data_IF_407947034345
#
_entry.id   IF_407947034345
#
_cell.length_a   1.000
_cell.length_b   1.000
_cell.length_c   1.000
_cell.angle_alpha   90.00
_cell.angle_beta   90.00
_cell.angle_gamma   90.00
#
_symmetry.space_group_name_H-M   'P 1'
#
loop_
_entity.id
_entity.type
_entity.pdbx_description
1 polymer ?
#
# COMPACT_ATOMS: atom_id res chain seq x y z
N UNK A 1 4.02 9.69 -1.14
CA UNK A 1 5.09 8.39 -1.18
C UNK A 1 4.25 7.22 -1.34
N UNK A 2 4.03 6.10 -1.66
CA UNK A 2 3.39 4.76 -1.77
C UNK A 2 3.73 4.36 0.24
N UNK A 3 2.93 3.22 0.50
CA UNK A 3 2.80 2.70 1.39
C UNK A 3 4.01 2.13 1.98
N UNK A 4 4.53 1.06 0.90
CA UNK A 4 6.04 0.44 1.56
C UNK A 4 7.23 1.54 1.27
N UNK A 5 7.16 2.30 1.45
CA UNK A 5 8.03 3.82 1.19
C UNK A 5 7.84 4.55 2.80
N UNK A 6 6.74 4.30 2.70
CA UNK A 6 6.28 4.81 4.47
C UNK A 6 7.34 4.16 5.84
N UNK A 7 6.65 2.56 5.53
CA UNK A 7 7.41 1.57 6.16
C UNK A 7 9.06 1.60 6.05
N UNK A 8 9.59 1.65 5.01
CA UNK A 8 11.08 1.91 4.63
C UNK A 8 11.63 3.35 5.62
N UNK A 9 10.71 4.15 5.61
CA UNK A 9 11.82 5.35 6.25
C UNK A 9 11.26 5.51 7.43
N UNK A 10 10.18 4.77 8.68
CA UNK A 10 10.17 4.26 9.69
C UNK A 10 10.96 3.41 10.26
N UNK A 11 11.68 2.43 9.36
CA UNK A 11 12.61 1.48 9.74
C UNK A 11 13.85 2.04 9.33
N UNK A 12 14.48 2.89 8.77
CA UNK A 12 15.59 3.77 8.33
C UNK A 12 15.86 4.86 10.24
N UNK A 13 14.75 5.69 10.06
CA UNK A 13 15.09 6.07 11.38
C UNK A 13 14.66 4.88 12.94
N UNK A 14 14.48 3.96 12.63
CA UNK A 14 15.01 2.85 13.72
C UNK A 14 16.15 2.64 13.90
N UNK A 15 16.67 2.36 12.80
CA UNK A 15 18.28 1.70 12.30
C UNK A 15 19.01 2.91 11.68
N UNK A 16 19.60 3.91 12.64
CA UNK A 16 19.99 5.17 12.34
C UNK A 16 21.66 4.43 11.13
N UNK A 17 22.12 3.60 11.72
CA UNK A 17 23.57 3.36 11.38
C UNK A 17 23.35 1.77 10.28
N UNK A 18 21.83 1.90 9.79
CA UNK A 18 21.91 0.74 8.94
C UNK A 18 22.04 1.21 7.29
N UNK A 19 23.07 0.58 6.43
CA UNK A 19 22.86 0.39 5.03
C UNK A 19 21.86 0.20 4.18
N UNK A 20 21.30 0.67 3.21
CA UNK A 20 19.67 0.22 2.68
C UNK A 20 20.49 -0.51 1.42
N UNK A 21 19.70 -1.39 0.88
CA UNK A 21 20.15 -2.32 -0.09
C UNK A 21 18.69 -2.03 -0.77
N UNK A 22 18.61 -1.74 -2.26
CA UNK A 22 17.70 -1.66 -3.33
C UNK A 22 18.50 -2.55 -4.42
N UNK A 23 17.21 -2.83 -5.37
CA UNK A 23 17.43 -2.99 -6.72
C UNK A 23 17.77 -1.53 -7.97
N UNK A 24 16.95 -0.48 -7.44
CA UNK A 24 17.45 0.67 -8.27
C UNK A 24 16.37 1.87 -6.89
N UNK A 25 17.82 2.65 -6.90
CA UNK A 25 17.17 3.72 -6.35
C UNK A 25 17.08 5.09 -7.13
N UNK A 26 15.54 5.21 -7.64
CA UNK A 26 15.44 6.11 -8.40
C UNK A 26 15.68 7.50 -8.86
N UNK A 27 16.24 8.18 -9.47
CA UNK A 27 16.63 9.50 -9.43
C UNK A 27 15.02 10.52 -9.74
N UNK A 28 14.36 9.97 -10.05
CA UNK A 28 13.19 10.48 -9.78
C UNK A 28 12.85 10.83 -8.17
N UNK A 29 13.02 10.52 -7.54
CA UNK A 29 13.05 10.64 -5.97
C UNK A 29 13.80 12.16 -6.43
N UNK A 30 13.72 12.83 -7.27
CA UNK A 30 13.92 13.99 -7.21
C UNK A 30 13.05 15.22 -6.91
N UNK A 31 11.75 14.66 -6.49
CA UNK A 31 10.51 14.94 -5.35
C UNK A 31 10.86 14.80 -4.52
N UNK A 32 11.87 13.79 -3.53
CA UNK A 32 12.40 14.13 -2.12
C UNK A 32 13.94 14.88 -2.30
N UNK A 33 13.87 16.41 -1.64
CA UNK A 33 14.64 17.10 -2.05
C UNK A 33 15.91 16.15 -0.96
N UNK A 34 17.17 16.92 -1.69
CA UNK A 34 18.64 16.33 -0.80
C UNK A 34 18.56 16.52 0.53
N UNK A 35 17.56 16.93 1.16
CA UNK A 35 17.76 17.36 2.38
C UNK A 35 16.45 16.65 2.68
N UNK A 36 16.20 16.03 2.85
CA UNK A 36 14.77 14.77 3.24
C UNK A 36 16.08 14.33 3.92
N UNK A 37 15.45 14.35 5.14
CA UNK A 37 15.90 14.26 6.54
C UNK A 37 15.87 12.69 6.79
N UNK A 38 15.01 11.47 6.30
CA UNK A 38 14.69 10.83 6.37
C UNK A 38 15.89 9.77 5.84
N UNK A 39 16.51 9.71 4.66
CA UNK A 39 17.28 9.12 3.87
C UNK A 39 18.83 9.07 4.71
N UNK A 40 18.87 11.02 5.61
CA UNK A 40 20.24 11.54 5.49
C UNK A 40 21.35 10.24 6.72
N UNK A 41 22.24 10.19 6.33
CA UNK A 41 23.25 9.22 7.27
C UNK A 41 23.14 7.80 6.10
N UNK A 42 22.44 7.52 5.66
CA UNK A 42 22.23 6.23 5.33
C UNK A 42 23.12 6.01 4.07
N UNK A 43 23.85 4.90 3.68
CA UNK A 43 24.61 4.45 2.75
C UNK A 43 23.16 3.21 1.60
N UNK A 44 23.29 4.12 0.75
CA UNK A 44 22.65 3.19 -0.09
C UNK A 44 23.26 2.56 -1.05
N UNK A 45 22.73 1.31 -1.12
CA UNK A 45 23.80 0.31 -2.40
C UNK A 45 23.03 -0.22 -3.68
N UNK A 46 22.97 -0.18 -4.49
CA UNK A 46 22.27 -0.33 -5.95
C UNK A 46 23.13 -1.44 -6.01
N UNK A 47 21.76 -2.41 -6.90
CA UNK A 47 22.01 -3.93 -7.47
C UNK A 47 22.58 -3.44 -8.99
N UNK A 48 23.63 -4.74 -9.67
CA UNK A 48 23.80 -3.93 -10.85
C UNK A 48 22.30 -4.15 -11.92
N UNK A 49 20.88 -4.24 -11.03
CA UNK A 49 19.87 -3.76 -12.33
C UNK A 49 20.01 -2.52 -12.62
N UNK A 50 20.50 -1.69 -11.78
CA UNK A 50 20.62 -0.38 -11.52
C UNK A 50 21.24 0.18 -12.85
N UNK A 51 22.44 -0.46 -12.58
CA UNK A 51 23.35 -0.14 -13.88
C UNK A 51 23.04 -0.63 -15.20
N UNK A 52 22.16 -1.51 -15.82
CA UNK A 52 21.28 -1.81 -16.93
C UNK A 52 20.53 -0.80 -17.49
N UNK A 53 20.46 -0.64 -19.05
CA UNK A 53 19.73 0.27 -19.78
C UNK A 53 18.21 0.35 -19.40
N UNK A 54 17.53 1.64 -19.00
CA UNK A 54 16.53 1.81 -18.04
C UNK A 54 16.48 0.90 -16.58
N UNK A 55 17.55 0.40 -16.12
CA UNK A 55 17.25 -0.03 -14.81
C UNK A 55 16.68 0.80 -13.70
N UNK A 56 17.05 2.00 -13.80
CA UNK A 56 16.94 3.07 -12.62
C UNK A 56 15.13 3.38 -13.46
N UNK A 57 14.71 3.79 -14.02
CA UNK A 57 13.70 4.07 -14.73
C UNK A 57 12.71 3.26 -14.48
N UNK A 58 13.12 1.99 -14.70
CA UNK A 58 11.85 0.86 -15.07
C UNK A 58 12.42 -0.69 -14.62
N UNK A 59 12.79 -0.63 -13.43
CA UNK A 59 13.47 -1.59 -12.75
C UNK A 59 12.51 -3.16 -12.80
N UNK A 60 11.55 -2.55 -12.91
CA UNK A 60 10.26 -3.92 -13.42
C UNK A 60 10.69 -4.86 -14.41
N UNK A 61 11.12 -4.17 -15.19
CA UNK A 61 11.37 -4.89 -16.36
C UNK A 61 12.92 -6.19 -16.56
N UNK A 62 13.50 -5.71 -15.12
CA UNK A 62 14.27 -7.11 -14.87
C UNK A 62 14.00 -7.72 -13.97
N UNK A 63 12.55 -7.77 -13.52
CA UNK A 63 11.78 -8.72 -12.38
C UNK A 63 12.50 -10.55 -12.39
N UNK A 64 12.55 -10.59 -13.66
CA UNK A 64 13.23 -12.08 -13.79
C UNK A 64 14.77 -12.53 -12.76
N UNK A 65 15.39 -11.27 -13.03
CA UNK A 65 16.83 -10.88 -12.68
C UNK A 65 17.07 -10.29 -10.94
N UNK A 66 15.60 -9.93 -10.54
CA UNK A 66 15.84 -9.35 -9.22
C UNK A 66 16.42 -10.47 -8.44
N UNK A 67 15.79 -11.67 -8.20
CA UNK A 67 16.46 -13.15 -7.36
C UNK A 67 17.81 -12.93 -7.50
N UNK A 68 18.62 -13.16 -8.59
CA UNK A 68 19.69 -12.74 -8.32
C UNK A 68 20.15 -12.08 -8.27
N UNK A 69 19.82 -11.04 -8.62
CA UNK A 69 20.56 -9.60 -7.83
C UNK A 69 20.49 -9.41 -6.46
N UNK A 70 19.52 -9.47 -5.79
CA UNK A 70 19.60 -10.00 -4.29
C UNK A 70 20.90 -10.61 -3.92
N UNK A 71 20.86 -12.13 -3.94
CA UNK A 71 21.53 -12.60 -3.66
C UNK A 71 23.64 -12.37 -4.01
N UNK A 72 24.01 -11.31 -4.80
CA UNK A 72 24.75 -10.99 -5.06
C UNK A 72 25.30 -9.51 -4.05
N UNK A 73 24.26 -8.92 -3.03
CA UNK A 73 24.40 -8.24 -2.34
C UNK A 73 25.41 -9.11 -1.12
N UNK A 74 26.11 -7.98 -1.10
CA UNK A 74 27.52 -8.47 -0.20
C UNK A 74 26.88 -7.76 1.55
N UNK A 75 26.07 -8.94 2.16
CA UNK A 75 25.43 -8.69 3.47
C UNK A 75 26.60 -8.90 4.56
N UNK A 76 27.67 -9.31 4.48
CA UNK A 76 28.82 -9.77 5.29
C UNK A 76 28.97 -9.41 6.73
N UNK A 77 28.99 -8.13 6.31
CA UNK A 77 29.29 -7.15 7.59
C UNK A 77 28.02 -7.11 8.24
N UNK A 78 26.74 -7.94 8.50
CA UNK A 78 25.53 -7.07 9.50
C UNK A 78 25.21 -8.50 10.45
N UNK A 79 24.85 -8.54 11.36
CA UNK A 79 24.56 -9.72 11.87
C UNK A 79 22.99 -9.41 11.74
N UNK A 80 22.01 -8.24 11.81
CA UNK A 80 20.78 -7.84 11.11
C UNK A 80 20.52 -7.37 10.08
N UNK A 81 19.56 -8.43 9.57
CA UNK A 81 18.93 -8.01 8.31
C UNK A 81 17.45 -8.11 8.16
N UNK A 82 16.93 -6.67 7.91
CA UNK A 82 15.37 -6.54 7.75
C UNK A 82 15.07 -6.16 6.15
N UNK A 83 14.52 -6.40 5.98
CA UNK A 83 13.54 -6.96 4.36
C UNK A 83 12.24 -6.19 4.31
N UNK A 84 11.99 -4.79 3.67
CA UNK A 84 10.66 -4.30 3.20
C UNK A 84 10.48 -4.69 1.58
N UNK A 85 9.10 -5.61 1.93
CA UNK A 85 9.33 -6.06 0.41
C UNK A 85 7.68 -6.31 -0.14
N UNK A 86 7.48 -6.09 -1.13
CA UNK A 86 6.06 -6.81 -1.89
C UNK A 86 6.52 -7.32 -3.07
N UNK A 87 8.13 -8.08 -3.54
CA UNK A 87 9.01 -8.47 -4.49
C UNK A 87 10.34 -9.42 -4.25
N UNK A 88 10.86 -9.51 -5.03
CA UNK A 88 11.89 -10.61 -4.72
C UNK A 88 13.27 -9.79 -4.06
N UNK A 89 13.05 -9.30 -2.69
CA UNK A 89 14.41 -8.42 -2.22
C UNK A 89 14.83 -9.29 -1.11
N UNK A 90 13.75 -10.34 -0.37
CA UNK A 90 14.09 -11.03 0.53
C UNK A 90 14.60 -12.27 0.21
N UNK A 91 15.32 -12.64 -0.65
CA UNK A 91 16.01 -14.09 -1.88
C UNK A 91 17.39 -13.75 -1.61
N UNK A 92 17.89 -13.42 0.02
CA UNK A 92 19.43 -12.51 0.04
C UNK A 92 20.02 -14.24 0.66
N UNK A 93 21.20 -13.99 0.34
CA UNK A 93 22.49 -14.80 0.78
C UNK A 93 22.60 -14.78 2.49
N UNK A 94 22.37 -15.54 3.62
CA UNK A 94 22.37 -15.45 5.00
C UNK A 94 23.64 -15.83 5.05
N UNK A 95 24.59 -15.44 5.99
CA UNK A 95 25.72 -16.29 6.74
C UNK A 95 25.30 -17.07 8.03
N UNK A 96 26.04 -18.16 8.84
CA UNK A 96 25.35 -18.34 10.06
C UNK A 96 25.57 -17.61 10.70
N UNK A 97 24.96 -17.19 11.88
CA UNK A 97 24.89 -16.15 12.69
C UNK A 97 23.84 -14.76 12.20
N UNK A 98 23.22 -14.72 11.18
CA UNK A 98 23.03 -13.57 10.84
C UNK A 98 21.65 -13.96 10.84
N UNK A 99 20.69 -13.00 11.08
CA UNK A 99 19.01 -13.22 11.71
C UNK A 99 18.75 -12.24 10.04
N UNK A 100 17.65 -12.56 10.27
CA UNK A 100 16.79 -12.21 8.56
C UNK A 100 15.44 -11.81 9.50
N UNK A 101 14.88 -10.51 9.39
CA UNK A 101 13.58 -10.17 9.30
C UNK A 101 12.79 -9.72 7.80
N UNK A 102 11.12 -10.22 7.85
CA UNK A 102 10.94 -9.92 6.18
C UNK A 102 10.08 -9.00 6.73
N UNK A 103 9.87 -8.26 6.59
CA UNK A 103 8.43 -7.19 6.87
C UNK A 103 7.92 -7.08 5.18
N UNK A 104 7.09 -7.92 5.49
CA UNK A 104 6.33 -8.49 3.97
C UNK A 104 4.77 -7.15 3.97
N UNK A 105 4.87 -6.94 2.68
CA UNK A 105 3.92 -6.03 2.27
C UNK A 105 2.73 -6.45 1.81
N UNK A 106 3.42 -7.40 0.66
CA UNK A 106 2.40 -9.33 0.66
C UNK A 106 3.41 -9.93 -0.09
N UNK A 107 2.91 -11.27 -0.05
CA UNK A 107 4.13 -12.14 -1.24
C UNK A 107 3.21 -11.55 -3.10
N UNK A 108 4.11 -11.81 -4.14
CA UNK A 108 4.39 -11.09 -4.99
C UNK A 108 2.88 -11.49 -5.41
N UNK A 109 1.73 -10.46 -5.65
CA UNK A 109 0.24 -10.48 -6.42
C UNK A 109 0.80 -11.27 -7.56
N UNK A 110 1.50 -10.91 -8.84
CA UNK A 110 1.29 -10.88 -9.44
C UNK A 110 2.07 -12.51 -10.14
N UNK A 111 2.11 -12.83 -9.13
CA UNK A 111 2.73 -14.39 -9.63
C UNK A 111 1.69 -15.53 -8.61
N UNK A 112 0.68 -14.63 -7.43
CA UNK A 112 -0.06 -15.37 -6.52
C UNK A 112 -1.42 -14.96 -7.01
N UNK A 113 -1.70 -14.40 -5.97
CA UNK A 113 -3.34 -13.68 -5.87
C UNK A 113 -4.29 -13.31 -7.24
N UNK A 114 -2.61 -12.43 -7.61
CA UNK A 114 -3.61 -12.03 -8.73
C UNK A 114 -3.03 -11.50 -10.15
N UNK A 115 -2.15 -13.42 -10.02
CA UNK A 115 -2.04 -13.37 -11.53
C UNK A 115 -2.67 -13.16 -12.69
N UNK A 116 -3.94 -13.53 -12.56
CA UNK A 116 -4.39 -13.83 -13.87
C UNK A 116 -5.35 -12.22 -14.26
N UNK A 117 -5.11 -11.33 -13.21
CA UNK A 117 -5.86 -9.61 -13.61
C UNK A 117 -4.44 -9.37 -13.86
N UNK A 118 -3.25 -9.22 -13.78
CA UNK A 118 -2.40 -8.93 -14.09
C UNK A 118 -1.67 -9.33 -15.68
N UNK A 119 -2.07 -10.95 -15.72
CA UNK A 119 -2.28 -11.12 -17.52
C UNK A 119 -3.27 -10.84 -18.01
N UNK A 120 -3.98 -10.77 -17.38
CA UNK A 120 -5.51 -10.02 -18.61
C UNK A 120 -5.23 -8.77 -18.85
N UNK A 121 -4.30 -8.06 -18.01
CA UNK A 121 -4.28 -6.42 -18.39
C UNK A 121 -2.80 -6.33 -19.00
N UNK A 122 -1.79 -7.21 -19.35
CA UNK A 122 -0.67 -7.05 -19.69
C UNK A 122 -0.76 -7.08 -20.90
N UNK A 123 0.06 -6.44 -21.73
CA UNK A 123 0.26 -7.01 -23.38
C UNK A 123 1.34 -7.94 -23.93
N UNK A 124 1.06 -7.95 -25.27
CA UNK A 124 1.28 -9.45 -25.52
C UNK A 124 3.17 -10.23 -25.17
N UNK A 125 3.89 -9.13 -25.20
CA UNK A 125 4.99 -9.31 -24.61
C UNK A 125 4.83 -9.46 -23.63
N UNK A 126 4.09 -8.99 -22.49
CA UNK A 126 3.71 -8.79 -20.87
C UNK A 126 3.41 -10.05 -20.84
N UNK A 127 2.63 -11.28 -21.45
CA UNK A 127 1.57 -12.27 -21.22
C UNK A 127 2.76 -13.51 -21.79
N UNK A 128 3.49 -13.53 -22.47
CA UNK A 128 4.52 -14.32 -22.82
C UNK A 128 5.87 -14.43 -21.69
N UNK A 129 6.38 -13.13 -21.03
CA UNK A 129 6.86 -13.17 -20.18
C UNK A 129 6.55 -13.83 -19.03
N UNK A 130 5.14 -13.07 -18.65
CA UNK A 130 4.39 -14.05 -17.48
C UNK A 130 4.83 -15.15 -17.35
N UNK A 131 3.75 -15.87 -18.33
CA UNK A 131 3.83 -17.00 -18.83
C UNK A 131 5.41 -18.19 -18.76
N UNK A 132 6.14 -17.35 -19.33
CA UNK A 132 7.61 -18.26 -19.36
C UNK A 132 8.40 -17.99 -17.65
N UNK A 133 8.12 -16.78 -16.98
CA UNK A 133 8.90 -17.03 -15.97
C UNK A 133 7.85 -17.03 -14.75
N UNK A 134 7.02 -17.05 -14.66
CA UNK A 134 5.69 -16.94 -13.64
C UNK A 134 5.97 -17.98 -12.45
N UNK A 135 6.17 -19.85 -12.94
CA UNK A 135 6.69 -20.48 -12.67
C UNK A 135 8.18 -20.79 -11.87
N UNK A 136 9.16 -20.18 -12.52
CA UNK A 136 10.17 -19.60 -11.70
C UNK A 136 10.29 -19.10 -10.89
N UNK A 137 9.41 -17.27 -10.78
CA UNK A 137 9.40 -16.85 -9.97
C UNK A 137 8.83 -17.13 -8.38
N UNK A 138 7.50 -17.97 -8.75
CA UNK A 138 7.00 -18.90 -7.88
C UNK A 138 8.10 -19.87 -6.90
N UNK A 139 8.49 -20.57 -7.82
CA UNK A 139 9.96 -21.33 -6.92
C UNK A 139 11.15 -20.79 -6.50
N UNK A 140 11.01 -19.37 -6.73
CA UNK A 140 12.34 -18.57 -6.03
C UNK A 140 11.88 -17.98 -4.93
N UNK A 141 10.39 -17.67 -5.15
CA UNK A 141 9.98 -16.54 -4.01
C UNK A 141 10.07 -17.64 -3.16
N UNK A 142 8.95 -19.00 -2.74
CA UNK A 142 9.07 -20.30 -1.61
C UNK A 142 10.47 -20.07 -0.99
N UNK A 143 12.00 -20.95 -2.23
CA UNK A 143 12.75 -20.64 -1.92
C UNK A 143 13.39 -19.64 -0.63
N UNK A 144 13.30 -18.41 -1.37
CA UNK A 144 13.41 -17.08 -0.52
C UNK A 144 13.08 -17.31 0.72
N UNK A 145 11.95 -17.15 0.84
CA UNK A 145 10.88 -17.78 2.11
C UNK A 145 11.91 -18.46 3.22
N UNK A 146 12.46 -19.63 2.80
CA UNK A 146 13.38 -20.47 4.07
C UNK A 146 14.13 -19.75 4.57
N UNK A 147 14.92 -18.80 3.79
CA UNK A 147 16.13 -18.10 4.38
C UNK A 147 15.61 -17.07 5.45
N UNK A 148 14.18 -16.64 5.07
CA UNK A 148 13.75 -15.71 6.53
C UNK A 148 13.70 -16.11 8.12
N UNK A 149 14.10 -15.51 8.73
CA UNK A 149 13.93 -16.29 10.21
C UNK A 149 12.70 -15.90 10.86
N UNK A 150 12.05 -14.59 10.84
CA UNK A 150 10.89 -13.83 11.00
C UNK A 150 10.07 -13.08 9.94
N UNK A 151 8.70 -13.52 10.16
CA UNK A 151 7.92 -12.72 8.75
C UNK A 151 6.89 -11.67 9.52
N UNK A 152 7.13 -10.46 9.31
CA UNK A 152 6.40 -9.44 9.64
C UNK A 152 5.31 -9.21 8.86
N UNK A 153 3.71 -9.29 8.78
CA UNK A 153 3.03 -9.02 8.42
C UNK A 153 2.05 -7.46 8.46
N UNK A 154 1.75 -6.45 7.23
CA UNK A 154 1.28 -5.86 7.31
C UNK A 154 0.17 -5.28 8.03
N UNK A 155 -0.73 -6.46 7.91
CA UNK A 155 -2.45 -7.00 8.41
C UNK A 155 -2.47 -8.29 8.72
N UNK A 156 -3.26 -9.08 9.52
CA UNK A 156 -3.75 -10.11 9.35
C UNK A 156 -4.29 -10.86 8.05
N UNK A 157 -4.57 -10.06 7.10
CA UNK A 157 -4.90 -10.33 5.52
C UNK A 157 -3.92 -10.66 5.18
N UNK A 158 -2.74 -10.03 5.31
CA UNK A 158 -1.58 -10.70 4.53
C UNK A 158 -0.87 -11.81 5.62
N UNK A 159 -1.40 -11.79 7.06
CA UNK A 159 -0.41 -13.09 7.29
C UNK A 159 -1.16 -14.10 7.29
N UNK A 160 -2.27 -14.19 6.69
CA UNK A 160 -2.93 -15.55 6.27
C UNK A 160 -2.46 -15.77 4.72
N UNK A 161 -2.11 -14.76 3.85
CA UNK A 161 -1.46 -14.98 2.64
C UNK A 161 -0.14 -15.61 2.90
N UNK A 162 0.96 -15.40 3.99
CA UNK A 162 1.89 -16.00 4.35
C UNK A 162 2.15 -17.27 4.85
N UNK A 163 0.82 -17.24 5.60
CA UNK A 163 0.72 -18.58 6.07
C UNK A 163 0.38 -19.68 4.85
N UNK A 164 -0.54 -19.08 3.95
CA UNK A 164 -1.37 -19.99 2.65
C UNK A 164 -0.10 -20.28 1.57
N UNK A 165 0.98 -19.21 1.53
CA UNK A 165 1.63 -19.51 0.50
C UNK A 165 2.89 -20.03 0.83
N UNK A 166 3.22 -19.17 1.78
CA UNK A 166 4.58 -19.97 2.45
C UNK A 166 5.01 -20.94 3.45
N UNK A 167 3.26 -21.17 3.54
CA UNK A 167 3.40 -22.34 5.20
C UNK A 167 3.91 -21.46 6.48
N UNK A 168 4.40 -20.35 6.79
CA UNK A 168 5.16 -19.68 7.45
C UNK A 168 4.09 -19.09 8.85
N UNK A 169 4.25 -18.74 10.31
CA UNK A 169 3.96 -17.72 10.57
C UNK A 169 4.48 -16.60 10.66
N UNK A 170 3.53 -15.53 10.81
CA UNK A 170 3.92 -13.94 11.14
C UNK A 170 3.36 -13.56 12.06
N UNK A 171 4.40 -12.17 12.67
CA UNK A 171 4.24 -11.26 14.10
C UNK A 171 3.40 -10.29 12.93
N UNK A 172 1.78 -10.04 13.45
CA UNK A 172 1.32 -8.61 13.07
C UNK A 172 1.78 -7.50 13.20
N UNK A 173 2.21 -6.88 12.21
CA UNK A 173 2.57 -5.49 12.60
C UNK A 173 2.40 -4.40 11.35
N UNK A 174 1.11 -3.30 12.04
CA UNK A 174 0.70 -2.87 11.07
C UNK A 174 1.26 -1.23 10.58
N UNK A 175 1.31 -1.16 9.25
CA UNK A 175 2.50 0.16 8.20
C UNK A 175 1.83 1.71 9.46
N UNK A 176 3.34 1.88 9.78
CA UNK A 176 2.47 3.70 10.12
C UNK A 176 2.16 4.56 9.66
N UNK A 177 1.18 5.28 9.87
CA UNK A 177 0.35 6.83 9.37
C UNK A 177 0.73 7.31 10.18
N UNK A 178 1.14 8.56 9.77
CA UNK A 178 1.84 10.00 10.44
C UNK A 178 0.36 10.88 10.71
N UNK A 179 -0.83 10.10 11.98
CA UNK A 179 -1.92 10.36 12.40
C UNK A 179 -2.22 11.83 12.43
N UNK A 180 -1.14 12.52 12.98
CA UNK A 180 -1.04 14.22 13.80
C UNK A 180 -0.59 14.94 12.52
N UNK A 181 -0.36 14.46 11.15
CA UNK A 181 0.21 15.41 10.31
C UNK A 181 -1.89 15.61 9.35
N UNK A 182 -1.99 14.43 9.54
CA UNK A 182 -3.73 14.43 9.17
C UNK A 182 -4.38 15.44 10.14
N UNK A 183 -4.32 15.20 11.44
CA UNK A 183 -5.18 15.61 12.33
C UNK A 183 -5.70 17.03 12.21
N UNK A 184 -7.01 17.59 12.50
CA UNK A 184 -7.55 19.16 11.79
C UNK A 184 -8.84 19.19 12.30
N UNK A 185 -9.50 20.91 12.52
CA UNK A 185 -10.76 20.77 12.45
C UNK A 185 -10.73 21.24 10.86
N UNK A 186 -11.88 20.33 10.28
CA UNK A 186 -12.64 21.00 9.13
C UNK A 186 -13.65 20.88 8.60
N UNK A 187 -14.34 21.77 7.91
CA UNK A 187 -15.73 22.14 7.82
C UNK A 187 -16.27 21.01 6.79
N UNK A 188 -17.42 20.13 7.12
CA UNK A 188 -17.76 18.87 5.88
C UNK A 188 -18.01 20.21 4.48
N UNK A 189 -18.21 19.60 3.38
CA UNK A 189 -18.63 19.88 2.05
C UNK A 189 -19.70 18.28 1.88
N UNK A 190 -20.14 18.69 0.77
CA UNK A 190 -21.34 18.13 0.27
C UNK A 190 -20.25 16.70 -1.33
N UNK A 191 -19.51 15.76 -0.43
CA UNK A 191 -18.82 15.18 -1.88
C UNK A 191 -18.38 13.76 -0.63
N UNK A 192 -18.60 13.08 -1.85
CA UNK A 192 -17.60 11.50 -1.52
C UNK A 192 -16.35 12.17 -1.85
N UNK A 193 -15.50 11.27 -1.44
CA UNK A 193 -13.96 10.87 -2.31
C UNK A 193 -13.41 9.37 -1.81
N UNK A 194 -12.93 9.96 -3.68
CA UNK A 194 -12.11 8.67 -3.82
C UNK A 194 -10.68 9.03 -3.91
N UNK A 195 -9.49 8.39 -3.02
CA UNK A 195 -8.37 8.40 -2.98
C UNK A 195 -7.56 7.68 -3.54
N UNK A 196 -6.01 7.69 -3.97
CA UNK A 196 -5.07 6.88 -3.96
C UNK A 196 -4.78 6.47 -5.54
N UNK A 197 -3.97 5.52 -5.84
CA UNK A 197 -3.73 4.89 -7.44
C UNK A 197 -5.27 4.52 -8.00
N UNK A 198 -4.92 5.05 -9.54
CA UNK A 198 -6.27 4.60 -10.28
C UNK A 198 -6.15 3.43 -10.85
N UNK A 199 -6.51 1.95 -10.24
CA UNK A 199 -5.96 0.97 -10.83
C UNK A 199 -7.17 0.20 -10.87
N UNK A 200 -7.38 -0.79 -11.78
CA UNK A 200 -8.10 -1.93 -11.63
C UNK A 200 -8.89 -2.52 -10.74
N UNK A 201 -7.87 -2.82 -9.54
CA UNK A 201 -8.54 -3.96 -8.43
C UNK A 201 -8.66 -2.64 -6.91
N UNK A 202 -8.64 -1.36 -7.20
CA UNK A 202 -9.20 -0.35 -6.68
C UNK A 202 -10.72 -0.10 -7.02
N UNK A 203 -11.43 -0.33 -8.14
CA UNK A 203 -12.88 -0.09 -8.48
C UNK A 203 -13.14 1.41 -8.02
N UNK A 204 -12.71 1.98 -8.61
CA UNK A 204 -12.82 3.70 -8.80
C UNK A 204 -13.98 3.54 -9.19
N UNK A 205 -14.44 2.76 -10.43
CA UNK A 205 -15.34 2.74 -11.40
C UNK A 205 -16.92 2.10 -10.36
N UNK A 206 -17.34 1.71 -9.21
CA UNK A 206 -18.10 1.48 -8.04
C UNK A 206 -18.39 2.61 -7.79
N UNK A 207 -17.14 3.18 -6.66
CA UNK A 207 -17.93 4.58 -6.31
C UNK A 207 -18.12 6.08 -7.34
N UNK A 208 -17.73 5.89 -8.49
CA UNK A 208 -18.04 6.78 -9.89
C UNK A 208 -20.02 6.04 -10.00
N UNK A 209 -19.92 5.15 -10.03
CA UNK A 209 -21.39 4.71 -10.76
C UNK A 209 -22.34 4.72 -9.48
N UNK A 210 -22.22 4.41 -8.19
CA UNK A 210 -22.81 4.32 -7.38
C UNK A 210 -23.40 6.29 -6.77
N UNK A 211 -22.47 6.68 -6.84
CA UNK A 211 -22.41 8.37 -6.43
C UNK A 211 -23.47 8.78 -7.57
N UNK A 212 -22.96 8.40 -9.02
CA UNK A 212 -24.09 9.05 -9.97
C UNK A 212 -25.40 9.12 -10.27
N UNK A 213 -25.74 7.30 -9.53
CA UNK A 213 -27.03 6.61 -9.63
C UNK A 213 -27.75 7.83 -8.60
N UNK A 214 -27.45 8.19 -7.20
CA UNK A 214 -27.95 9.14 -6.24
C UNK A 214 -27.65 10.27 -6.42
N UNK A 215 -27.35 10.99 -7.39
CA UNK A 215 -27.20 12.33 -8.10
C UNK A 215 -26.21 12.88 -6.05
N UNK A 216 -25.00 12.00 -5.95
CA UNK A 216 -24.21 12.56 -5.28
C UNK A 216 -23.25 13.42 -5.86
N UNK A 217 -22.34 14.15 -5.26
CA UNK A 217 -20.46 14.70 -5.70
C UNK A 217 -19.78 13.81 -5.24
N UNK A 218 -19.09 13.82 -6.37
CA UNK A 218 -17.85 12.75 -6.43
C UNK A 218 -16.48 13.53 -6.17
N UNK A 219 -15.42 13.22 -5.86
CA UNK A 219 -13.54 13.89 -5.81
C UNK A 219 -13.19 12.74 -6.12
N UNK A 220 -12.72 12.87 -7.21
CA UNK A 220 -11.31 11.45 -7.39
C UNK A 220 -10.00 11.91 -7.35
N UNK A 221 -9.39 11.93 -6.11
CA UNK A 221 -7.79 12.60 -5.87
C UNK A 221 -6.65 10.88 -5.90
N UNK A 222 -6.45 11.37 -7.29
CA UNK A 222 -5.18 10.26 -7.84
C UNK A 222 -4.53 10.02 -9.18
N UNK A 223 -3.33 9.30 -9.60
CA UNK A 223 -3.26 8.83 -10.40
C UNK A 223 -3.22 7.41 -10.58
N UNK A 224 -3.08 6.93 -12.09
CA UNK A 224 -2.82 5.60 -12.57
C UNK A 224 -3.64 5.20 -13.66
N UNK A 225 -3.08 4.04 -14.53
CA UNK A 225 -3.96 3.08 -15.56
C UNK A 225 -5.24 3.44 -16.07
N UNK A 226 -6.15 3.58 -14.87
CA UNK A 226 -7.38 3.69 -15.07
C UNK A 226 -8.00 5.52 -15.21
N UNK A 227 -6.88 6.31 -14.83
CA UNK A 227 -7.29 7.78 -15.23
C UNK A 227 -8.23 8.31 -16.07
N UNK A 228 -7.33 8.23 -17.65
CA UNK A 228 -8.01 8.41 -18.77
C UNK A 228 -9.69 7.73 -19.21
N UNK A 229 -9.27 6.52 -18.97
CA UNK A 229 -10.29 5.59 -19.37
C UNK A 229 -12.36 6.13 -18.29
N UNK A 230 -11.69 6.75 -17.04
CA UNK A 230 -12.36 7.05 -16.24
C UNK A 230 -13.20 8.38 -16.28
N UNK A 231 -11.89 8.90 -16.65
CA UNK A 231 -12.12 10.72 -16.97
C UNK A 231 -13.32 11.06 -18.71
N UNK A 232 -12.74 9.93 -19.35
CA UNK A 232 -13.44 10.16 -20.53
C UNK A 232 -15.05 9.61 -20.35
N UNK A 233 -15.08 8.30 -19.61
CA UNK A 233 -15.82 7.83 -19.21
C UNK A 233 -17.79 8.51 -18.68
N UNK A 234 -16.54 9.97 -17.54
CA UNK A 234 -18.00 10.57 -16.39
C UNK A 234 -17.57 12.22 -17.15
N UNK A 235 -16.99 12.40 -18.41
CA UNK A 235 -16.47 14.09 -18.74
C UNK A 235 -17.62 14.49 -18.76
N UNK A 236 -19.10 14.32 -19.15
CA UNK A 236 -19.92 15.24 -19.19
C UNK A 236 -20.72 15.30 -17.80
N UNK A 237 -20.12 14.69 -16.88
CA UNK A 237 -20.80 14.94 -15.18
C UNK A 237 -20.56 15.84 -14.42
N UNK A 238 -21.31 16.73 -14.12
CA UNK A 238 -20.63 17.95 -13.08
C UNK A 238 -20.73 17.69 -11.62
N UNK A 239 -20.95 16.49 -11.68
CA UNK A 239 -21.14 16.16 -10.37
C UNK A 239 -19.30 15.31 -9.73
N UNK A 240 -19.04 14.48 -10.94
CA UNK A 240 -17.44 14.35 -10.66
C UNK A 240 -16.34 14.99 -10.82
N UNK A 241 -15.66 15.10 -10.28
CA UNK A 241 -14.29 16.22 -10.21
C UNK A 241 -13.20 14.95 -9.90
N UNK A 242 -12.39 15.24 -11.09
CA UNK A 242 -10.79 14.43 -11.07
C UNK A 242 -9.92 15.38 -10.89
N UNK A 243 -9.02 15.34 -9.69
CA UNK A 243 -7.88 16.74 -9.45
C UNK A 243 -6.44 15.97 -9.98
N UNK A 244 -6.41 14.75 -10.25
CA UNK A 244 -5.48 13.62 -10.42
C UNK A 244 -4.54 13.82 -9.59
N UNK A 245 -3.36 13.75 -9.48
CA UNK A 245 -2.17 13.67 -8.39
C UNK A 245 -2.03 15.05 -7.77
N UNK A 246 -2.49 15.28 -6.17
CA UNK A 246 -2.58 16.05 -5.36
C UNK A 246 -0.87 16.03 -4.56
N UNK A 247 -0.86 17.32 -3.79
CA UNK A 247 0.13 16.94 -2.73
C UNK A 247 -0.72 17.08 -1.20
N UNK A 248 0.12 16.23 -0.61
CA UNK A 248 -0.34 16.03 0.77
C UNK A 248 -1.21 16.62 1.42
N UNK A 249 -0.29 18.51 1.70
CA UNK A 249 -1.27 19.13 2.47
C UNK A 249 -3.30 19.24 1.91
N UNK A 250 -3.09 19.35 0.21
CA UNK A 250 -4.39 19.41 -0.62
C UNK A 250 -5.10 18.15 -0.05
N UNK A 251 -4.15 17.29 -0.27
CA UNK A 251 -5.26 15.36 -0.28
C UNK A 251 -5.65 15.43 1.80
N UNK A 252 -4.31 16.31 2.58
CA UNK A 252 -5.34 16.08 4.07
C UNK A 252 -6.54 16.96 4.08
N UNK A 253 -6.79 18.42 3.44
CA UNK A 253 -7.92 18.99 3.41
C UNK A 253 -9.38 18.45 2.69
N UNK A 254 -8.97 17.65 1.79
CA UNK A 254 -9.70 16.42 0.91
C UNK A 254 -10.45 15.62 2.09
N UNK A 255 -9.58 15.05 2.49
CA UNK A 255 -10.09 13.93 3.73
C UNK A 255 -10.58 14.36 4.85
N UNK A 256 -10.47 15.76 5.23
CA UNK A 256 -10.82 16.26 6.51
C UNK A 256 -12.33 17.20 6.30
N UNK A 257 -12.61 17.31 4.47
CA UNK A 257 -13.69 18.15 4.26
C UNK A 257 -14.67 17.08 3.05
N UNK A 258 -14.71 15.97 3.46
CA UNK A 258 -15.68 15.23 2.88
C UNK A 258 -16.23 14.56 3.65
N UNK A 259 -17.50 14.11 3.01
CA UNK A 259 -18.56 13.47 3.46
C UNK A 259 -18.40 12.05 4.41
N UNK A 260 -17.60 11.36 3.50
CA UNK A 260 -16.53 9.94 3.80
C UNK A 260 -15.87 9.66 2.17
N UNK A 261 -14.77 8.95 2.94
CA UNK A 261 -14.50 8.38 1.84
C UNK A 261 -14.81 7.10 1.22
N UNK A 262 -14.98 6.94 0.42
CA UNK A 262 -15.32 5.31 -0.46
C UNK A 262 -14.52 5.01 -0.66
N UNK A 263 -13.96 3.39 -0.29
CA UNK A 263 -13.23 2.08 -0.33
C UNK A 263 -13.47 1.05 -0.97
N UNK A 264 -13.50 1.32 -2.36
CA UNK A 264 -14.43 -0.29 -2.99
C UNK A 264 -13.74 -1.37 -3.66
N UNK A 265 -11.81 -0.77 -3.51
CA UNK A 265 -11.12 -2.15 -3.72
C UNK A 265 -10.65 -3.09 -2.08
N UNK A 266 -10.12 -4.14 -2.70
CA UNK A 266 -9.36 -4.79 -1.85
C UNK A 266 -7.77 -4.59 -1.71
N UNK A 267 -7.35 -4.05 -0.71
CA UNK A 267 -6.28 -3.59 -0.14
C UNK A 267 -5.35 -4.54 0.65
N UNK A 268 -4.22 -4.88 0.72
CA UNK A 268 -3.14 -5.60 2.03
C UNK A 268 -3.72 -5.14 3.37
N UNK A 269 -3.81 -3.51 3.07
CA UNK A 269 -3.92 -2.89 4.81
C UNK A 269 -4.80 -2.06 4.73
N UNK A 270 -4.27 -1.26 3.25
CA UNK A 270 -5.61 0.29 3.40
C UNK A 270 -4.80 1.45 3.93
N UNK A 271 -3.77 2.01 3.87
CA UNK A 271 -3.13 3.20 4.56
C UNK A 271 -4.37 4.28 4.10
N UNK A 272 -5.07 4.44 3.24
CA UNK A 272 -6.22 5.60 2.89
C UNK A 272 -7.00 5.75 3.90
N UNK A 273 -7.75 4.49 4.18
CA UNK A 273 -9.11 4.43 5.14
C UNK A 273 -8.18 5.28 6.60
N UNK A 274 -6.99 4.67 6.89
CA UNK A 274 -6.75 5.01 8.24
C UNK A 274 -6.25 6.62 8.24
N UNK A 275 -6.17 7.36 7.26
CA UNK A 275 -5.24 8.61 6.76
C UNK A 275 -6.58 9.59 7.03
N UNK A 276 -7.74 9.19 6.37
CA UNK A 276 -8.85 9.85 6.34
C UNK A 276 -9.70 9.34 7.84
N UNK A 277 -9.60 8.25 8.53
CA UNK A 277 -10.06 8.58 9.68
C UNK A 277 -9.61 9.66 10.70
N UNK A 278 -7.95 9.19 10.55
CA UNK A 278 -7.18 10.89 10.95
C UNK A 278 -7.72 12.29 11.17
N UNK A 279 -7.95 12.18 9.84
CA UNK A 279 -8.77 13.65 9.50
C UNK A 279 -9.67 14.17 10.09
N UNK A 280 -10.63 12.61 10.88
CA UNK A 280 -12.02 12.98 11.34
C UNK A 280 -13.17 11.83 10.16
N UNK A 281 -12.81 11.57 9.39
CA UNK A 281 -13.76 11.36 8.07
C UNK A 281 -14.29 9.89 8.17
N UNK A 282 -15.39 9.47 7.95
CA UNK A 282 -15.76 7.94 8.21
C UNK A 282 -15.56 7.46 6.67
N UNK A 283 -15.40 6.44 6.90
CA UNK A 283 -14.97 5.32 5.72
C UNK A 283 -16.08 4.36 5.33
N UNK A 284 -16.32 4.39 3.61
CA UNK A 284 -17.79 3.24 3.78
C UNK A 284 -16.74 2.44 2.66
N UNK A 285 -16.43 1.10 2.63
CA UNK A 285 -15.39 0.43 2.50
C UNK A 285 -16.56 -1.26 1.83
N UNK A 286 -15.06 -1.36 0.57
CA UNK A 286 -16.20 -2.91 1.27
C UNK A 286 -15.22 -4.01 1.96
N UNK A 287 -16.24 -4.82 2.48
CA UNK A 287 -15.50 -5.89 3.51
C UNK A 287 -15.04 -6.69 3.15
N UNK A 288 -14.10 -6.57 2.32
CA UNK A 288 -12.70 -7.32 2.65
C UNK A 288 -11.35 -6.59 2.99
N UNK A 289 -9.95 -7.54 2.62
CA UNK A 289 -8.81 -7.70 3.09
C UNK A 289 -8.89 -6.53 4.39
N UNK A 290 -7.47 -5.58 4.28
CA UNK A 290 -6.75 -4.73 5.10
C UNK A 290 -8.17 -3.63 6.12
N UNK A 291 -9.16 -3.34 4.78
CA UNK A 291 -10.48 -2.59 5.26
C UNK A 291 -11.08 -3.03 6.47
N UNK A 292 -11.03 -4.64 6.92
CA UNK A 292 -11.08 -5.40 7.93
C UNK A 292 -10.87 -4.58 9.24
N UNK A 293 -9.76 -4.31 9.02
CA UNK A 293 -9.07 -4.03 10.06
C UNK A 293 -8.65 -2.38 11.00
N UNK A 294 -8.93 -1.72 9.90
CA UNK A 294 -8.88 -0.40 9.70
C UNK A 294 -10.11 0.72 9.77
N UNK A 295 -11.37 -0.16 9.49
CA UNK A 295 -12.95 0.69 9.86
C UNK A 295 -13.66 -0.06 10.59
N UNK A 296 -14.03 0.04 11.73
CA UNK A 296 -15.10 -0.05 12.83
C UNK A 296 -16.15 0.21 12.03
N UNK A 297 -17.16 -0.74 11.99
CA UNK A 297 -18.70 -0.74 11.73
C UNK A 297 -19.54 -0.09 12.33
N UNK A 298 -20.48 1.00 12.14
CA UNK A 298 -21.02 1.68 12.86
C UNK A 298 -20.25 2.89 13.92
N UNK A 299 -19.10 2.71 14.03
CA UNK A 299 -18.37 3.32 14.85
C UNK A 299 -17.80 4.43 13.72
N UNK A 300 -16.58 4.09 12.82
CA UNK A 300 -15.86 4.60 12.11
C UNK A 300 -16.33 4.42 10.45
N UNK A 301 -17.45 3.86 10.80
CA UNK A 301 -17.33 3.44 8.85
C UNK A 301 -18.56 2.39 8.73
N UNK A 302 -19.08 1.92 7.68
CA UNK A 302 -19.70 1.35 7.23
C UNK A 302 -18.82 -0.16 5.80
N UNK A 303 -19.50 -1.11 5.75
CA UNK A 303 -19.10 -2.22 5.25
C UNK A 303 -20.09 -2.46 4.14
N UNK A 304 -19.87 -2.55 2.52
CA UNK A 304 -20.53 -3.18 1.87
C UNK A 304 -20.10 -4.10 1.02
N UNK A 305 -20.77 -5.62 1.01
CA UNK A 305 -20.32 -6.54 0.81
C UNK A 305 -20.46 -7.55 -0.76
N UNK A 306 -20.70 -7.20 -1.49
CA UNK A 306 -20.75 -7.04 -2.73
C UNK A 306 -20.21 -5.86 -3.65
N UNK A 307 -18.96 -6.00 -4.61
CA UNK A 307 -18.67 -4.77 -5.42
C UNK A 307 -19.18 -4.62 -6.71
N UNK A 308 -20.16 -4.13 -6.74
CA UNK A 308 -21.60 -3.33 -7.55
C UNK A 308 -21.54 -2.18 -6.80
N UNK A 309 -21.99 -1.23 -7.91
CA UNK A 309 -22.53 0.12 -7.49
C UNK A 309 -24.15 -0.03 -6.91
N UNK A 310 -24.74 -0.84 -6.94
CA UNK A 310 -26.04 -0.94 -6.36
C UNK A 310 -25.74 -1.49 -4.56
N UNK A 311 -24.92 -2.22 -4.16
CA UNK A 311 -24.64 -2.88 -2.83
C UNK A 311 -24.13 -1.23 -2.24
N UNK A 312 -23.44 -0.62 -2.86
CA UNK A 312 -22.74 0.40 -2.62
C UNK A 312 -23.31 1.49 -2.31
N UNK A 313 -24.95 1.98 -3.42
CA UNK A 313 -25.71 2.89 -3.17
C UNK A 313 -26.34 2.64 -1.49
N UNK A 314 -27.02 1.39 -1.55
CA UNK A 314 -28.02 0.44 -0.06
C UNK A 314 -26.36 1.14 0.92
N UNK A 315 -25.17 1.11 0.94
CA UNK A 315 -24.46 1.43 1.73
C UNK A 315 -24.07 2.78 2.13
N UNK A 316 -24.17 3.67 1.00
CA UNK A 316 -24.45 5.49 1.15
C UNK A 316 -25.75 5.93 1.94
N UNK A 317 -27.12 4.87 1.74
CA UNK A 317 -27.96 5.69 2.02
C UNK A 317 -28.26 5.02 3.57
N UNK A 318 -27.38 3.91 3.92
CA UNK A 318 -27.52 3.93 5.10
C UNK A 318 -26.33 4.81 6.27
N UNK A 319 -25.59 5.11 5.23
CA UNK A 319 -24.12 5.70 5.76
C UNK A 319 -24.87 7.49 6.52
N UNK A 320 -26.04 7.71 5.66
CA UNK A 320 -26.70 8.88 5.32
C UNK A 320 -27.62 9.10 6.55
N UNK A 321 -28.26 7.69 6.81
CA UNK A 321 -28.87 7.55 7.73
C UNK A 321 -28.57 7.75 9.03
N UNK A 322 -27.13 7.60 9.48
CA UNK A 322 -26.74 7.82 10.59
C UNK A 322 -25.53 8.98 10.97
N UNK A 323 -25.54 9.49 12.19
CA UNK A 323 -24.40 10.08 12.45
C UNK A 323 -23.39 9.90 13.11
N UNK A 324 -22.15 10.43 12.16
CA UNK A 324 -20.45 10.08 12.37
C UNK A 324 -20.12 10.67 13.49
N UNK A 325 -18.83 10.55 14.10
CA UNK A 325 -18.42 11.15 15.08
C UNK A 325 -17.03 11.44 14.69
N UNK A 326 -16.27 12.24 14.41
CA UNK A 326 -15.22 12.97 13.97
C UNK A 326 -14.04 12.36 15.17
N UNK A 327 -14.23 12.68 16.11
CA UNK A 327 -13.44 12.14 17.26
C UNK A 327 -13.38 10.27 17.18
N UNK A 328 -14.28 9.96 17.11
CA UNK A 328 -14.69 8.42 16.95
C UNK A 328 -13.34 7.86 15.71
N UNK A 329 -13.51 8.56 14.50
CA UNK A 329 -12.59 8.43 13.90
C UNK A 329 -11.07 8.31 14.07
N UNK A 330 -11.04 9.62 14.72
CA UNK A 330 -9.74 10.29 14.92
C UNK A 330 -9.10 9.12 15.92
N UNK A 331 -9.93 8.97 16.94
CA UNK A 331 -9.37 8.14 18.13
C UNK A 331 -9.07 6.46 17.65
N UNK A 332 -9.72 6.26 16.63
CA UNK A 332 -9.24 4.84 16.06
C UNK A 332 -8.07 4.89 15.45
N UNK A 333 -8.10 6.13 14.48
CA UNK A 333 -6.64 5.73 13.59
C UNK A 333 -5.24 5.59 14.41
N UNK A 334 -5.24 6.96 15.86
CA UNK A 334 -4.23 6.65 16.69
C UNK A 334 -3.70 5.27 16.74
N UNK A 335 -4.60 4.41 17.19
CA UNK A 335 -4.06 2.82 16.85
C UNK A 335 -2.68 2.55 15.64
N UNK A 336 -2.51 3.30 14.72
CA UNK A 336 -1.84 3.11 13.53
C UNK A 336 -1.21 3.48 13.38
N UNK A 337 -0.45 4.85 14.46
CA UNK A 337 0.63 5.98 14.94
C UNK A 337 1.89 5.26 14.62
N UNK A 338 2.60 6.17 14.29
CA UNK A 338 4.41 5.53 13.94
C UNK A 338 4.78 4.97 15.40
N UNK A 339 4.83 5.88 16.83
CA UNK A 339 5.39 5.23 17.76
C UNK A 339 4.76 3.57 18.54
N UNK A 340 3.54 3.35 18.05
CA UNK A 340 3.18 1.65 17.90
C UNK A 340 3.78 0.97 17.20
N UNK A 341 4.76 1.50 15.94
CA UNK A 341 4.87 0.34 14.95
C UNK A 341 6.40 0.70 15.15
N UNK A 342 7.17 1.46 15.77
CA UNK A 342 8.04 1.58 16.42
C UNK A 342 8.18 0.23 17.72
N UNK A 343 7.24 0.54 18.50
CA UNK A 343 7.47 -0.22 19.70
C UNK A 343 7.39 -1.28 19.37
N UNK A 344 6.13 -1.81 18.26
CA UNK A 344 6.37 -3.40 17.91
C UNK A 344 7.16 -3.99 16.92
N UNK A 345 7.84 -3.29 16.27
CA UNK A 345 8.87 -3.46 15.13
C UNK A 345 10.35 -3.55 15.90
N UNK A 346 10.38 -2.46 17.25
CA UNK A 346 11.24 -3.04 17.95
C UNK A 346 11.46 -4.70 18.67
N UNK A 347 10.32 -5.04 19.54
CA UNK A 347 9.90 -6.07 19.92
C UNK A 347 10.34 -7.50 19.08
N UNK A 348 9.81 -7.37 17.45
CA UNK A 348 10.19 -8.39 16.79
C UNK A 348 12.02 -8.05 16.73
N UNK A 349 12.26 -6.70 16.15
CA UNK A 349 13.60 -7.12 16.08
C UNK A 349 14.92 -7.18 17.56
N UNK A 350 14.35 -7.07 18.36
CA UNK A 350 15.40 -7.43 19.47
C UNK A 350 14.95 -8.86 19.92
N UNK A 351 13.84 -9.48 19.69
CA UNK A 351 13.81 -10.74 19.98
C UNK A 351 14.45 -11.95 19.32
#
# INVERSE_FOLDING_TARGET
MRGGEKVLAALAKMLPRADIFTHAFASSMRDFPPEDSRWRGHRVIESFIAHLPCGRAHPQIFLPLMPCASRRFDLSKYDLIVSSESGPVKGIVKRPGQRHVCYCHTPMRYVWDMHDEYYAAASFAGRLAMKLWTERLRREDLKSAESVDSFVANSRFVAERIRRIYGRESTVVHPPVDVEFFRGEYEKKDFYLVAGELVTYKRADIALSACLKMGRKIVVAGDGAMRTKLEREYADNVQVSFLGRIGDTELKALYGSARALIFPGVEDFGIVPVEAQAAGTPVIAYGAGGAMETVLPGETGLFFHSQTADALCGAIEEFESRRWSADACRAAAVRFGPDRFEAEMSAVIGS
#
